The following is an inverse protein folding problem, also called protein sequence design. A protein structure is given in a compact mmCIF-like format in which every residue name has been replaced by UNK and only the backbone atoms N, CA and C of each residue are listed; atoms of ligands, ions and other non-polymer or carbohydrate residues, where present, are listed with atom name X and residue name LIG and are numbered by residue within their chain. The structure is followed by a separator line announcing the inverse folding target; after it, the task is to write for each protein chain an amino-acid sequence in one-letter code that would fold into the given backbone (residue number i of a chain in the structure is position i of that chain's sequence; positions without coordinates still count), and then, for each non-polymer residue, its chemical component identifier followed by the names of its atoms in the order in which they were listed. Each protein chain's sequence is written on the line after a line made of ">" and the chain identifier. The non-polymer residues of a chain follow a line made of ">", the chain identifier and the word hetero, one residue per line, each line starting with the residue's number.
data_IF_783534855272
#
_entry.id   IF_783534855272
#
_cell.length_a   1.000
_cell.length_b   1.000
_cell.length_c   1.000
_cell.angle_alpha   90.00
_cell.angle_beta   90.00
_cell.angle_gamma   90.00
#
_symmetry.space_group_name_H-M   'P 1'
#
loop_
_entity.id
_entity.type
_entity.pdbx_description
1 polymer ?
#
# COMPACT_ATOMS: atom_id res chain seq x y z
N UNK A 1 14.64 18.34 -11.50
CA UNK A 1 13.65 17.40 -10.60
C UNK A 1 12.97 16.52 -10.94
N UNK A 2 12.45 15.69 -11.29
CA UNK A 2 11.44 14.67 -11.90
C UNK A 2 10.32 14.63 -11.28
N UNK A 3 8.72 15.18 -11.13
CA UNK A 3 7.61 14.03 -10.78
C UNK A 3 7.48 12.85 -11.77
N UNK A 4 7.25 12.04 -10.92
CA UNK A 4 6.78 10.61 -11.20
C UNK A 4 5.61 9.99 -11.21
N UNK A 5 4.66 9.71 -11.90
CA UNK A 5 3.43 9.13 -11.37
C UNK A 5 3.30 7.35 -11.55
N UNK A 6 3.22 6.66 -10.11
CA UNK A 6 2.73 5.44 -10.20
C UNK A 6 1.71 5.12 -9.33
N UNK A 7 1.30 3.65 -9.82
CA UNK A 7 0.82 2.35 -9.20
C UNK A 7 0.86 2.21 -7.84
N UNK A 8 -0.07 2.55 -7.05
CA UNK A 8 0.63 1.75 -5.76
C UNK A 8 -0.12 1.37 -4.94
N UNK A 9 -0.05 0.34 -3.84
CA UNK A 9 -0.42 0.21 -2.41
C UNK A 9 0.19 0.05 -1.56
N UNK A 10 -0.25 1.08 -0.59
CA UNK A 10 0.54 1.09 0.95
C UNK A 10 0.44 0.09 1.76
N UNK A 11 1.80 -0.56 1.98
CA UNK A 11 1.67 -1.64 3.11
C UNK A 11 1.81 -1.07 4.05
N UNK A 12 2.42 -0.32 4.19
CA UNK A 12 2.61 0.70 6.17
C UNK A 12 2.94 1.79 6.00
N UNK A 13 2.54 2.51 7.47
CA UNK A 13 2.98 3.58 7.46
C UNK A 13 3.66 4.34 8.92
N UNK A 14 4.62 5.39 8.72
CA UNK A 14 5.53 5.10 10.17
C UNK A 14 4.78 6.81 10.25
N UNK A 15 4.55 7.06 11.66
CA UNK A 15 4.01 8.81 11.92
C UNK A 15 5.50 8.89 12.27
N UNK A 16 5.94 10.31 11.59
CA UNK A 16 7.19 10.63 11.47
C UNK A 16 7.24 12.58 11.98
N UNK A 17 7.65 13.17 12.91
CA UNK A 17 7.54 14.77 13.15
C UNK A 17 6.07 14.65 13.62
N UNK A 18 5.60 15.55 13.95
CA UNK A 18 4.40 16.17 14.22
C UNK A 18 2.96 15.94 13.25
N UNK A 19 3.35 15.98 11.85
CA UNK A 19 2.39 16.04 10.65
C UNK A 19 3.05 14.66 9.84
N UNK A 20 3.58 14.43 10.05
CA UNK A 20 3.98 13.68 8.43
C UNK A 20 3.94 12.55 8.66
N UNK A 21 4.29 10.92 7.74
CA UNK A 21 4.28 10.14 7.54
C UNK A 21 5.06 9.41 6.50
N UNK A 22 5.85 8.47 6.73
CA UNK A 22 7.33 7.69 5.81
C UNK A 22 6.30 6.66 4.98
N UNK A 23 6.17 6.31 4.57
CA UNK A 23 4.55 5.56 3.54
C UNK A 23 6.02 3.98 2.86
N UNK A 24 5.21 3.14 3.17
CA UNK A 24 6.09 2.34 2.00
C UNK A 24 5.19 1.98 1.44
N UNK A 25 5.44 1.92 -0.13
CA UNK A 25 4.37 1.89 -1.03
C UNK A 25 4.98 0.60 -1.83
N UNK A 26 4.11 -0.37 -1.78
CA UNK A 26 4.51 -1.95 -2.87
C UNK A 26 3.98 -0.73 -4.45
N UNK A 27 4.47 -0.99 -5.49
CA UNK A 27 4.59 -0.35 -6.85
C UNK A 27 4.35 -0.98 -7.60
N UNK A 28 3.70 -1.00 -8.57
CA UNK A 28 3.51 -1.52 -10.21
C UNK A 28 4.80 -1.16 -11.07
N UNK A 29 5.33 -0.27 -11.00
CA UNK A 29 6.10 0.05 -11.53
C UNK A 29 7.53 -0.17 -11.31
N UNK A 30 7.64 0.00 -9.65
CA UNK A 30 9.17 0.43 -9.39
C UNK A 30 9.51 -0.58 -8.13
N UNK A 31 8.59 -1.71 -7.88
CA UNK A 31 8.64 -2.18 -6.78
C UNK A 31 8.25 -1.74 -5.50
N UNK A 32 9.45 -1.82 -4.35
CA UNK A 32 8.72 -1.22 -3.12
C UNK A 32 9.31 0.18 -3.06
N UNK A 33 8.53 1.42 -2.69
CA UNK A 33 9.24 2.76 -2.66
C UNK A 33 9.15 3.24 -1.10
N UNK A 34 9.95 3.84 -0.67
CA UNK A 34 9.66 4.89 0.43
C UNK A 34 9.71 6.19 -0.19
N UNK A 35 8.40 6.41 1.33
CA UNK A 35 7.93 7.78 0.31
C UNK A 35 7.75 8.57 1.56
N UNK A 36 7.84 10.44 2.08
CA UNK A 36 7.36 10.99 2.40
C UNK A 36 6.08 11.72 2.40
N UNK A 37 5.14 11.72 2.84
CA UNK A 37 3.69 12.17 3.13
C UNK A 37 3.56 13.65 3.85
N UNK A 38 4.57 14.78 3.41
CA UNK A 38 4.58 15.78 4.51
C UNK A 38 2.88 16.42 4.79
N UNK A 39 3.54 16.72 5.98
CA UNK A 39 1.28 17.47 6.58
C UNK A 39 0.55 16.54 6.08
N UNK A 40 0.51 15.07 6.16
CA UNK A 40 -0.69 14.16 5.88
C UNK A 40 -1.89 14.30 7.06
N UNK A 41 -0.61 14.36 7.90
CA UNK A 41 -1.69 14.54 9.16
C UNK A 41 -2.52 16.11 9.74
N UNK A 42 -2.28 16.97 8.79
CA UNK A 42 -3.23 18.74 9.56
C UNK A 42 -4.55 17.96 9.05
N UNK A 43 -5.02 18.83 9.32
CA UNK A 43 -6.49 19.29 9.48
C UNK A 43 -6.73 19.44 7.89
N UNK A 44 -7.57 18.92 7.52
CA UNK A 44 -8.06 19.07 5.93
C UNK A 44 -7.10 18.93 5.04
N UNK A 45 -5.90 17.55 5.22
CA UNK A 45 -4.99 17.48 4.62
C UNK A 45 -5.39 16.62 3.08
N UNK A 46 -5.58 16.74 2.03
CA UNK A 46 -5.65 15.79 0.76
C UNK A 46 -4.83 14.33 0.87
N UNK A 47 -4.00 14.45 1.75
CA UNK A 47 -2.98 13.09 1.83
C UNK A 47 -3.23 12.28 3.05
N UNK A 48 -4.31 12.61 3.88
CA UNK A 48 -3.84 11.91 4.62
C UNK A 48 -4.77 10.65 4.75
N UNK A 49 -5.76 10.57 3.19
CA UNK A 49 -6.69 9.76 2.77
C UNK A 49 -5.67 8.46 2.21
N UNK A 50 -4.41 9.33 1.62
CA UNK A 50 -3.78 8.08 1.14
C UNK A 50 -2.65 7.56 1.69
N UNK A 51 -2.41 8.14 2.94
CA UNK A 51 -0.96 7.68 3.94
C UNK A 51 -1.33 6.03 4.63
N UNK A 52 -2.81 5.68 4.22
CA UNK A 52 -3.01 4.94 5.09
C UNK A 52 -2.98 3.34 3.88
N UNK A 53 -3.00 2.41 5.23
CA UNK A 53 -2.71 0.86 4.74
C UNK A 53 -3.81 0.36 4.10
N UNK A 54 -3.38 -0.58 2.96
CA UNK A 54 -4.54 -0.97 2.08
C UNK A 54 -4.64 0.03 0.39
N UNK A 55 -4.50 1.33 0.86
CA UNK A 55 -5.21 2.30 -0.16
C UNK A 55 -4.52 2.18 -1.20
N UNK A 56 -5.06 1.71 -2.46
CA UNK A 56 -4.55 1.73 -3.48
C UNK A 56 -4.76 2.77 -5.00
N UNK A 57 -3.60 3.28 -5.45
CA UNK A 57 -3.71 4.60 -6.01
C UNK A 57 -2.93 5.01 -6.73
N UNK A 58 -3.10 6.12 -7.28
CA UNK A 58 -1.78 6.05 -8.64
C UNK A 58 -1.05 7.55 -7.60
N UNK A 59 0.01 7.80 -7.29
CA UNK A 59 1.00 8.14 -6.51
C UNK A 59 1.57 8.96 -7.31
N UNK A 60 1.83 10.51 -7.43
CA UNK A 60 2.86 11.73 -7.68
C UNK A 60 3.58 11.43 -7.16
N UNK A 61 4.77 11.30 -7.32
CA UNK A 61 6.27 10.97 -6.73
C UNK A 61 6.95 12.08 -7.03
N UNK A 62 7.94 13.30 -5.96
CA UNK A 62 8.75 13.64 -6.55
C UNK A 62 9.85 13.20 -5.08
N UNK A 63 11.17 12.95 -7.05
CA UNK A 63 12.25 12.34 -6.29
C UNK A 63 13.23 13.66 -6.28
N UNK A 64 13.92 13.49 -5.28
CA UNK A 64 14.93 14.67 -4.53
C UNK A 64 16.36 13.96 -3.81
N UNK A 65 17.26 14.19 -3.65
CA UNK A 65 18.43 13.86 -2.79
C UNK A 65 18.48 12.04 -2.58
N UNK A 66 17.58 11.09 -3.55
CA UNK A 66 17.71 9.67 -3.09
C UNK A 66 16.66 9.42 -2.51
N UNK A 67 15.61 10.53 -1.71
CA UNK A 67 14.09 10.44 -1.46
C UNK A 67 13.01 10.71 -2.53
N UNK A 68 12.01 9.78 -2.26
CA UNK A 68 10.24 10.16 -3.17
C UNK A 68 9.65 10.65 -1.60
N UNK A 69 9.00 12.19 -1.71
CA UNK A 69 8.39 12.75 -1.54
C UNK A 69 7.02 12.60 -2.02
N UNK A 70 5.39 12.07 -1.62
CA UNK A 70 4.37 12.32 -2.07
C UNK A 70 3.41 13.79 -1.80
N UNK A 71 3.72 14.24 -3.59
CA UNK A 71 3.16 15.15 -3.75
C UNK A 71 1.21 15.44 -4.09
N UNK A 72 1.30 14.14 -4.33
CA UNK A 72 -0.40 14.09 -4.47
C UNK A 72 -0.78 12.42 -4.87
N UNK A 73 -2.18 12.15 -4.87
CA UNK A 73 -2.59 10.70 -4.45
C UNK A 73 -3.82 10.87 -5.52
N UNK A 74 -4.11 10.02 -6.61
CA UNK A 74 -5.89 9.81 -6.73
C UNK A 74 -5.70 8.19 -6.10
N UNK A 75 -6.59 8.76 -5.10
CA UNK A 75 -7.22 7.27 -4.69
C UNK A 75 -7.92 6.16 -4.96
N UNK A 76 -7.89 5.34 -5.53
CA UNK A 76 -9.26 4.49 -6.26
C UNK A 76 -9.45 3.31 -5.38
N UNK A 77 -8.91 3.38 -4.67
CA UNK A 77 -9.45 1.95 -3.62
C UNK A 77 -8.94 2.19 -1.90
N UNK A 78 -9.68 1.93 -0.84
CA UNK A 78 -9.17 2.23 0.11
C UNK A 78 -9.13 1.01 1.42
N UNK A 79 -10.41 -0.01 0.29
CA UNK A 79 -10.89 -1.38 0.80
C UNK A 79 -11.06 -1.13 2.17
N UNK A 80 -11.70 0.07 2.92
CA UNK A 80 -12.44 0.70 3.97
C UNK A 80 -12.83 -0.82 4.85
N UNK A 81 -13.70 -1.72 3.60
CA UNK A 81 -14.69 -2.46 4.64
C UNK A 81 -13.48 -3.46 5.12
N UNK A 82 -12.20 -3.13 4.81
CA UNK A 82 -10.85 -4.60 5.97
C UNK A 82 -10.92 -4.08 7.23
N UNK A 83 -11.53 -2.64 7.32
CA UNK A 83 -11.14 -2.38 8.93
C UNK A 83 -12.44 -2.45 9.65
N UNK A 84 -13.92 -2.48 9.10
CA UNK A 84 -14.76 -3.10 9.94
C UNK A 84 -14.83 -4.60 10.32
N UNK A 85 -14.28 -5.33 9.97
CA UNK A 85 -13.92 -6.80 10.30
C UNK A 85 -12.50 -7.25 11.08
N UNK A 86 -12.47 -7.29 12.16
CA UNK A 86 -11.42 -8.25 12.30
C UNK A 86 -10.30 -9.04 11.81
N UNK A 87 -11.05 -10.16 11.45
CA UNK A 87 -10.43 -11.21 10.43
C UNK A 87 -10.11 -10.53 9.25
N UNK A 88 -11.06 -9.85 8.45
CA UNK A 88 -10.36 -8.94 7.22
C UNK A 88 -9.62 -7.99 7.31
N UNK A 89 -9.39 -7.50 8.79
CA UNK A 89 -8.08 -6.90 8.92
C UNK A 89 -6.70 -7.51 9.09
N UNK A 90 -7.03 -8.66 9.73
CA UNK A 90 -5.99 -9.39 10.46
C UNK A 90 -5.54 -10.18 8.74
N UNK A 91 -5.88 -10.59 8.16
CA UNK A 91 -6.07 -11.17 6.89
C UNK A 91 -5.23 -10.18 5.83
N UNK A 92 -6.01 -9.01 5.71
CA UNK A 92 -5.43 -8.16 5.21
C UNK A 92 -3.97 -7.59 5.18
N UNK A 93 -4.04 -6.91 6.57
CA UNK A 93 -2.65 -6.60 7.28
C UNK A 93 -1.31 -7.65 7.04
N UNK A 94 -1.69 -9.36 7.23
CA UNK A 94 -0.98 -10.15 6.93
C UNK A 94 -0.10 -10.24 5.44
N UNK A 95 -1.25 -10.11 4.57
CA UNK A 95 -0.88 -9.92 3.09
C UNK A 95 -0.21 -8.96 2.91
N UNK A 96 0.01 -7.55 3.39
CA UNK A 96 0.27 -6.95 3.06
C UNK A 96 1.98 -6.95 3.86
N UNK A 97 2.20 -7.64 4.98
CA UNK A 97 3.35 -8.22 5.73
C UNK A 97 4.37 -9.29 4.86
N UNK A 98 3.58 -9.81 4.14
CA UNK A 98 4.17 -11.32 3.18
C UNK A 98 4.52 -10.38 1.89
N UNK A 99 3.84 -9.28 1.33
CA UNK A 99 4.16 -8.74 0.36
C UNK A 99 5.45 -8.01 0.56
N UNK A 100 5.24 -7.35 1.75
CA UNK A 100 7.08 -6.45 2.04
C UNK A 100 8.25 -7.40 2.13
N UNK A 101 7.97 -8.71 2.78
CA UNK A 101 9.01 -9.98 3.27
C UNK A 101 9.39 -10.49 1.71
N UNK A 102 8.89 -10.70 0.95
CA UNK A 102 8.41 -11.24 -0.84
C UNK A 102 9.25 -10.29 -1.49
N UNK A 103 9.20 -8.96 -1.59
CA UNK A 103 9.77 -8.20 -2.26
C UNK A 103 10.96 -7.76 -1.50
N UNK A 104 12.10 -7.91 -2.25
CA UNK A 104 13.85 -6.92 -2.16
C UNK A 104 13.70 -5.44 -2.57
N UNK A 105 13.79 -4.61 -2.02
CA UNK A 105 14.26 -3.27 -2.09
C UNK A 105 14.66 -2.84 -3.68
N UNK A 106 13.71 -2.45 -4.41
CA UNK A 106 13.92 -2.13 -6.40
C UNK A 106 13.40 -3.56 -7.41
N UNK A 107 13.25 -4.24 -6.56
CA UNK A 107 12.77 -5.62 -7.47
C UNK A 107 10.92 -5.25 -8.11
N UNK A 108 10.93 -5.35 -8.97
CA UNK A 108 9.55 -5.53 -9.74
C UNK A 108 8.81 -6.18 -9.90
N UNK A 109 7.29 -6.56 -8.80
CA UNK A 109 6.26 -7.97 -10.05
C UNK A 109 5.54 -7.63 -9.74
N UNK A 110 4.96 -7.32 -11.58
CA UNK A 110 3.20 -6.43 -11.43
C UNK A 110 2.53 -8.19 -10.86
N UNK A 111 3.17 -9.59 -11.26
CA UNK A 111 2.19 -10.58 -10.77
C UNK A 111 1.76 -10.40 -9.49
N UNK A 112 2.99 -10.57 -8.60
CA UNK A 112 2.48 -10.36 -6.87
C UNK A 112 1.74 -8.64 -6.67
N UNK A 113 1.82 -7.57 -7.60
CA UNK A 113 1.38 -6.68 -7.85
C UNK A 113 -0.34 -6.91 -7.89
N UNK A 114 -0.81 -7.62 -9.05
CA UNK A 114 -1.75 -7.69 -8.87
C UNK A 114 -2.61 -8.97 -8.34
N UNK A 115 -1.62 -10.02 -8.17
CA UNK A 115 -2.07 -10.87 -7.02
C UNK A 115 -2.77 -10.40 -5.12
N UNK A 116 -1.79 -9.19 -5.13
CA UNK A 116 -2.45 -8.58 -3.76
C UNK A 116 -3.43 -7.54 -3.76
N UNK A 117 -3.76 -6.90 -4.94
CA UNK A 117 -4.37 -6.31 -5.05
C UNK A 117 -5.81 -7.04 -5.19
N UNK A 118 -5.80 -8.20 -5.82
CA UNK A 118 -6.94 -8.76 -5.81
C UNK A 118 -7.53 -9.88 -5.24
N UNK A 119 -6.25 -10.32 -4.13
CA UNK A 119 -6.49 -10.60 -2.77
C UNK A 119 -7.14 -10.10 -1.41
N UNK A 120 -6.83 -8.22 -1.98
CA UNK A 120 -7.20 -7.65 -0.77
C UNK A 120 -8.67 -7.24 -1.40
N UNK A 121 -9.21 -7.45 -2.58
CA UNK A 121 -10.15 -6.89 -3.05
C UNK A 121 -11.30 -7.93 -2.64
N UNK A 122 -10.68 -8.84 -2.78
CA UNK A 122 -11.57 -10.30 -2.35
C UNK A 122 -11.92 -10.68 -0.80
N UNK A 123 -11.10 -10.37 0.06
CA UNK A 123 -11.20 -10.23 1.49
C UNK A 123 -11.91 -9.26 2.05
N UNK A 124 -11.64 -7.86 0.72
CA UNK A 124 -12.80 -6.71 1.21
C UNK A 124 -14.54 -7.02 1.53
N UNK A 125 -14.51 -7.48 0.06
CA UNK A 125 -15.77 -8.28 -0.83
C UNK A 125 -16.32 -9.37 -0.99
N UNK A 126 -15.35 -10.11 -0.99
CA UNK A 126 -15.76 -11.00 -1.50
C UNK A 126 -16.77 -12.37 -0.29
N UNK A 127 -17.12 -13.52 -0.35
CA UNK A 127 -17.90 -14.23 1.02
C UNK A 127 -16.66 -15.01 1.54
N UNK A 128 -15.56 -14.92 1.19
CA UNK A 128 -14.48 -16.72 1.51
C UNK A 128 -14.07 -16.09 2.52
N UNK A 129 -13.72 -17.13 3.06
CA UNK A 129 -13.29 -16.84 5.06
C UNK A 129 -11.90 -16.07 4.70
N UNK A 130 -11.66 -14.66 5.42
CA UNK A 130 -10.49 -14.45 5.31
C UNK A 130 -9.29 -15.17 5.40
N UNK A 131 -9.48 -16.02 6.33
CA UNK A 131 -7.98 -16.79 7.01
C UNK A 131 -7.88 -17.76 5.16
N UNK A 132 -8.70 -18.07 5.16
CA UNK A 132 -8.41 -18.86 3.72
C UNK A 132 -7.69 -18.07 2.46
N UNK A 133 -8.14 -16.85 2.66
CA UNK A 133 -7.66 -15.53 1.58
C UNK A 133 -5.92 -15.67 1.66
N UNK A 134 -5.86 -15.26 3.17
CA UNK A 134 -4.48 -15.33 3.59
C UNK A 134 -3.80 -16.24 3.29
N UNK A 135 -4.09 -17.44 3.55
CA UNK A 135 -3.07 -18.77 3.17
C UNK A 135 -3.21 -18.70 1.64
N UNK A 136 -4.09 -18.59 1.15
CA UNK A 136 -3.76 -19.02 -0.58
C UNK A 136 -2.55 -17.95 -1.41
N UNK A 137 -3.07 -16.71 -0.80
CA UNK A 137 -2.22 -15.51 -1.20
C UNK A 137 -0.57 -16.51 -0.64
N UNK A 138 -0.61 -16.43 0.16
CA UNK A 138 1.05 -16.75 0.92
C UNK A 138 1.02 -18.32 -0.20
N UNK A 139 0.68 -19.12 -0.21
CA UNK A 139 0.94 -20.19 -1.12
C UNK A 139 1.81 -20.02 -2.31
N UNK A 140 0.41 -18.81 -3.25
CA UNK A 140 1.08 -18.18 -4.43
C UNK A 140 2.51 -17.46 -4.46
N UNK A 141 2.85 -16.63 -3.15
CA UNK A 141 3.78 -16.16 -3.37
C UNK A 141 4.69 -16.81 -3.15
N UNK A 142 4.96 -18.32 -2.64
CA UNK A 142 5.93 -19.26 -2.41
C UNK A 142 5.82 -20.10 -3.54
N UNK A 143 4.89 -19.90 -4.71
CA UNK A 143 4.88 -21.11 -5.84
C UNK A 143 5.71 -20.58 -7.04
#
# INVERSE_FOLDING_TARGET
>A
MASLTITGIVLRYANYRDNDRILTIFTRERGTVSASARGCRRPGSSLLSCSEIFTYGEFVLFEGRGRYTVDACDVRERFYSLREDMDRLAAGAYMLSVTEACTPKGQQSEELFDLLYYALSYTAYGKQNPTDMAVCFLMRCLA
#
